data_IF_595495714365
#
_entry.id   IF_595495714365
#
_cell.length_a   1.000
_cell.length_b   1.000
_cell.length_c   1.000
_cell.angle_alpha   90.00
_cell.angle_beta   90.00
_cell.angle_gamma   90.00
#
_symmetry.space_group_name_H-M   'P 1'
#
loop_
_entity.id
_entity.type
_entity.pdbx_description
1 polymer ?
#
# COMPACT_ATOMS: atom_id res chain seq x y z
N UNK A 1 3.97 -7.89 -3.08
CA UNK A 1 3.84 -9.48 -2.35
C UNK A 1 3.76 -10.34 -3.38
N UNK A 2 3.20 -10.32 -5.26
CA UNK A 2 3.40 -11.06 -5.62
C UNK A 2 5.06 -11.39 -6.47
N UNK A 3 5.65 -10.71 -6.68
CA UNK A 3 7.23 -10.88 -6.81
C UNK A 3 8.05 -11.43 -5.81
N UNK A 4 8.07 -11.81 -4.48
CA UNK A 4 8.68 -12.42 -3.19
C UNK A 4 7.97 -13.66 -3.64
N UNK A 5 6.30 -14.01 -3.82
CA UNK A 5 5.84 -15.56 -4.33
C UNK A 5 6.36 -16.05 -5.11
N UNK A 6 6.44 -15.37 -6.15
CA UNK A 6 7.38 -15.65 -7.79
C UNK A 6 8.89 -16.57 -7.19
N UNK A 7 9.04 -15.51 -7.00
CA UNK A 7 10.49 -15.99 -6.75
C UNK A 7 10.88 -17.11 -5.49
N UNK A 8 9.86 -17.41 -4.61
CA UNK A 8 9.81 -18.16 -3.67
C UNK A 8 9.39 -19.75 -4.46
N UNK A 9 8.28 -19.84 -5.28
CA UNK A 9 7.75 -20.77 -5.89
C UNK A 9 8.65 -21.17 -7.38
N UNK A 10 9.36 -20.41 -7.84
CA UNK A 10 10.52 -20.89 -8.35
C UNK A 10 11.98 -21.68 -8.00
N UNK A 11 12.11 -21.23 -6.53
CA UNK A 11 13.17 -21.89 -5.61
C UNK A 11 12.97 -23.07 -5.43
N UNK A 12 13.46 -24.21 -6.19
CA UNK A 12 13.35 -25.73 -6.01
C UNK A 12 13.57 -25.92 -4.66
N UNK A 13 14.63 -25.28 -4.15
CA UNK A 13 15.54 -25.84 -3.08
C UNK A 13 15.49 -25.11 -1.58
N UNK A 14 14.20 -23.62 -2.05
CA UNK A 14 13.83 -23.26 -0.39
C UNK A 14 13.54 -23.55 0.37
N UNK A 15 14.08 -23.80 1.56
CA UNK A 15 13.59 -24.62 2.91
C UNK A 15 12.79 -23.83 3.63
N UNK A 16 12.59 -22.36 3.48
CA UNK A 16 11.93 -21.28 3.88
C UNK A 16 9.94 -21.83 3.77
N UNK A 17 9.66 -21.74 5.24
CA UNK A 17 8.50 -22.13 5.30
C UNK A 17 7.22 -21.09 5.12
N UNK A 18 5.93 -21.20 4.74
CA UNK A 18 5.40 -20.03 3.51
C UNK A 18 5.07 -18.96 4.87
N UNK A 19 4.79 -19.30 6.08
CA UNK A 19 4.96 -18.31 7.17
C UNK A 19 6.38 -17.11 7.01
N UNK A 20 7.36 -17.44 6.85
CA UNK A 20 8.68 -16.67 6.33
C UNK A 20 8.44 -16.38 5.21
N UNK A 21 8.13 -16.83 4.32
CA UNK A 21 8.00 -15.80 2.67
C UNK A 21 6.81 -14.87 2.88
N UNK A 22 5.29 -15.46 3.71
CA UNK A 22 4.65 -14.10 4.15
C UNK A 22 5.16 -13.12 4.87
N UNK A 23 5.92 -13.26 5.60
CA UNK A 23 6.51 -12.33 6.93
C UNK A 23 7.82 -11.18 5.56
N UNK A 24 8.55 -11.91 4.96
CA UNK A 24 9.42 -11.28 3.93
C UNK A 24 8.63 -10.45 2.73
N UNK A 25 7.34 -10.98 2.61
CA UNK A 25 6.29 -10.07 1.79
C UNK A 25 5.96 -9.23 2.10
N UNK A 26 5.47 -9.04 3.38
CA UNK A 26 4.68 -8.05 4.05
C UNK A 26 5.80 -7.17 4.60
N UNK A 27 7.39 -7.22 4.72
CA UNK A 27 7.97 -6.91 5.38
C UNK A 27 8.35 -5.60 4.11
N UNK A 28 8.65 -6.44 3.13
CA UNK A 28 8.78 -5.80 1.58
C UNK A 28 8.01 -4.51 1.56
N UNK A 29 6.70 -5.04 1.56
CA UNK A 29 5.29 -4.58 1.02
C UNK A 29 5.60 -2.27 2.12
N UNK A 30 5.86 -2.91 3.49
CA UNK A 30 5.76 -1.85 4.34
C UNK A 30 7.20 -1.27 4.24
N UNK A 31 8.48 -1.39 3.46
CA UNK A 31 9.49 -0.58 2.95
C UNK A 31 9.09 -0.26 1.93
N UNK A 32 8.33 -0.57 0.80
CA UNK A 32 7.84 0.31 -0.34
C UNK A 32 6.65 1.37 0.13
N UNK A 33 6.24 1.29 1.52
CA UNK A 33 5.14 2.19 2.19
C UNK A 33 6.50 3.18 2.62
N UNK A 34 7.52 3.42 2.44
CA UNK A 34 8.61 3.93 3.32
C UNK A 34 8.19 3.76 4.51
N UNK A 35 7.64 2.25 5.45
CA UNK A 35 7.64 1.73 6.64
C UNK A 35 9.56 1.72 7.21
N UNK A 36 9.52 1.99 8.36
CA UNK A 36 10.77 1.12 9.23
C UNK A 36 10.50 -0.22 9.53
N UNK A 37 11.16 -1.09 9.43
CA UNK A 37 11.12 -2.56 9.76
C UNK A 37 12.68 -2.73 10.44
N UNK A 38 12.46 -3.70 11.70
CA UNK A 38 13.14 -4.36 12.68
C UNK A 38 13.30 -5.85 12.35
N UNK A 39 14.31 -6.10 11.87
CA UNK A 39 14.70 -7.40 11.60
C UNK A 39 16.05 -8.16 12.91
N UNK A 40 15.91 -8.78 13.55
CA UNK A 40 16.78 -9.22 14.94
C UNK A 40 17.71 -7.78 15.44
N UNK A 41 16.89 -6.74 15.41
CA UNK A 41 17.43 -5.63 16.37
C UNK A 41 18.25 -4.42 15.77
N UNK A 42 18.15 -4.78 14.51
CA UNK A 42 18.37 -4.22 13.07
C UNK A 42 17.42 -3.11 12.54
N UNK A 43 17.35 -2.00 12.68
CA UNK A 43 16.51 -1.06 11.76
C UNK A 43 16.97 -0.92 10.03
N UNK A 44 15.47 -1.13 9.14
CA UNK A 44 15.71 -1.37 7.90
C UNK A 44 15.24 -0.43 7.58
N UNK A 45 15.86 0.70 6.97
CA UNK A 45 15.07 2.13 6.61
C UNK A 45 15.79 2.22 4.36
N UNK A 46 14.88 1.27 4.00
CA UNK A 46 15.40 1.09 2.19
C UNK A 46 14.06 1.28 2.13
N UNK A 47 13.78 2.09 0.57
CA UNK A 47 12.96 2.47 0.15
C UNK A 47 12.63 2.22 -1.20
N UNK A 48 12.47 1.34 -1.81
CA UNK A 48 12.86 0.92 -3.33
C UNK A 48 11.52 1.54 -4.11
N UNK A 49 12.22 2.67 -4.67
CA UNK A 49 11.56 3.41 -5.47
C UNK A 49 10.90 2.97 -6.72
N UNK A 50 11.03 1.99 -7.50
CA UNK A 50 10.30 0.86 -8.17
C UNK A 50 8.95 0.04 -7.43
N UNK A 51 9.00 -0.39 -6.08
CA UNK A 51 8.07 -0.59 -5.38
C UNK A 51 6.96 -0.02 -4.79
N UNK A 52 7.86 1.48 -4.39
CA UNK A 52 6.61 2.77 -4.09
C UNK A 52 6.10 3.17 -5.16
N UNK A 53 6.44 3.23 -6.74
CA UNK A 53 5.64 3.66 -7.93
C UNK A 53 4.94 2.50 -7.80
N UNK A 54 5.15 1.16 -7.92
CA UNK A 54 3.90 0.48 -8.11
C UNK A 54 2.55 -0.15 -7.02
N UNK A 55 3.07 0.62 -5.85
CA UNK A 55 2.17 0.87 -4.99
C UNK A 55 1.05 1.96 -5.22
N UNK A 56 1.89 3.19 -5.57
CA UNK A 56 1.30 4.40 -5.86
C UNK A 56 0.09 3.92 -6.98
N UNK A 57 0.51 3.46 -8.04
CA UNK A 57 -0.16 2.69 -9.40
C UNK A 57 -1.36 2.09 -9.07
N UNK A 58 -1.28 1.18 -8.30
CA UNK A 58 -2.19 -0.57 -7.78
C UNK A 58 -2.80 1.18 -6.81
N UNK A 59 -2.72 1.51 -5.89
CA UNK A 59 -3.76 3.11 -5.28
C UNK A 59 -4.47 3.81 -6.08
N UNK A 60 -3.91 4.20 -7.63
CA UNK A 60 -4.78 4.94 -8.39
C UNK A 60 -5.37 3.88 -9.06
N UNK A 61 -5.86 2.81 -9.60
CA UNK A 61 -5.94 1.86 -10.30
C UNK A 61 -7.53 1.32 -9.03
N UNK A 62 -7.36 1.02 -7.66
CA UNK A 62 -7.84 0.79 -6.81
C UNK A 62 -8.87 2.10 -6.41
N UNK A 63 -8.33 3.60 -6.82
CA UNK A 63 -9.23 4.48 -6.67
C UNK A 63 -9.91 4.78 -7.35
N UNK A 64 -9.73 4.51 -8.93
CA UNK A 64 -10.42 4.29 -10.00
C UNK A 64 -11.57 3.31 -9.63
N UNK A 65 -11.58 2.21 -9.44
CA UNK A 65 -12.76 1.25 -9.28
C UNK A 65 -13.52 1.63 -8.39
N UNK A 66 -12.92 2.28 -6.95
CA UNK A 66 -13.77 3.10 -6.06
C UNK A 66 -14.57 4.04 -6.10
N UNK A 67 -14.20 4.52 -7.60
CA UNK A 67 -14.90 6.01 -7.46
C UNK A 67 -16.41 5.53 -8.60
N UNK A 68 -17.89 5.48 -8.08
CA UNK A 68 -18.68 5.53 -9.45
C UNK A 68 -18.65 6.36 -10.51
N UNK A 69 -19.13 5.92 -11.57
CA UNK A 69 -19.29 6.66 -12.76
C UNK A 69 -20.35 7.77 -12.87
N UNK A 70 -21.15 7.88 -11.75
CA UNK A 70 -21.70 8.63 -11.25
C UNK A 70 -21.54 10.38 -11.21
N UNK A 71 -21.90 11.43 -11.71
CA UNK A 71 -22.00 12.79 -11.06
C UNK A 71 -21.45 12.73 -9.66
N UNK A 72 -20.76 12.56 -8.74
CA UNK A 72 -20.75 13.06 -7.67
C UNK A 72 -20.40 14.31 -7.04
N UNK A 73 -21.77 14.37 -5.98
CA UNK A 73 -21.22 15.37 -5.18
C UNK A 73 -20.51 16.20 -4.39
N UNK A 74 -19.64 16.99 -4.77
CA UNK A 74 -18.43 17.47 -3.59
C UNK A 74 -18.42 16.72 -2.41
N UNK A 75 -19.16 16.97 -1.42
CA UNK A 75 -18.92 16.34 -0.01
C UNK A 75 -18.92 14.84 -0.29
N UNK A 76 -20.07 13.45 -1.32
CA UNK A 76 -20.07 12.91 -1.39
C UNK A 76 -18.71 12.16 -1.93
N UNK A 77 -17.97 12.77 -3.01
CA UNK A 77 -16.46 12.40 -3.42
C UNK A 77 -15.40 13.01 -2.06
N UNK A 78 -15.50 13.94 -1.34
CA UNK A 78 -14.29 14.18 0.03
C UNK A 78 -14.82 12.67 0.97
N UNK A 79 -15.99 12.33 0.74
CA UNK A 79 -16.66 11.04 2.12
C UNK A 79 -15.53 9.93 1.50
N UNK A 80 -15.84 10.03 0.22
CA UNK A 80 -15.42 8.37 -0.58
C UNK A 80 -13.79 8.29 -0.58
N UNK A 81 -12.84 10.09 -0.68
CA UNK A 81 -11.45 9.82 -0.87
C UNK A 81 -11.18 9.57 0.68
N UNK A 82 -11.88 10.02 1.79
CA UNK A 82 -11.28 9.75 3.38
C UNK A 82 -11.46 8.41 3.52
N UNK A 83 -12.98 7.92 3.24
CA UNK A 83 -13.06 6.17 3.22
C UNK A 83 -12.07 5.72 2.62
N UNK A 84 -11.70 5.93 1.32
CA UNK A 84 -10.47 4.97 0.69
C UNK A 84 -9.54 5.18 1.22
N UNK A 85 -8.62 6.32 2.03
CA UNK A 85 -7.42 6.45 2.87
C UNK A 85 -7.23 6.27 3.74
N UNK A 86 -8.21 5.91 4.68
CA UNK A 86 -8.73 5.18 5.96
C UNK A 86 -8.82 3.54 5.61
N UNK A 87 -9.53 3.21 4.77
CA UNK A 87 -9.62 1.79 4.75
C UNK A 87 -7.93 1.05 4.27
N UNK A 88 -7.22 2.09 3.46
CA UNK A 88 -6.32 1.39 2.92
C UNK A 88 -5.21 1.34 4.26
N UNK A 89 -5.50 2.63 5.17
CA UNK A 89 -4.59 2.52 6.55
C UNK A 89 -4.76 1.31 7.37
N UNK A 90 -6.17 1.11 7.47
CA UNK A 90 -6.48 0.04 8.53
C UNK A 90 -5.74 -1.56 7.79
N UNK A 91 -6.13 -1.55 6.64
CA UNK A 91 -5.78 -2.60 5.69
C UNK A 91 -4.16 -2.78 5.95
N UNK A 92 -3.30 -1.70 6.09
CA UNK A 92 -1.79 -1.54 6.39
C UNK A 92 -1.36 -2.14 7.88
N UNK A 93 -2.43 -1.73 8.79
CA UNK A 93 -2.12 -1.59 10.53
C UNK A 93 -2.53 -3.09 10.20
N UNK A 94 -3.38 -3.99 9.80
CA UNK A 94 -3.50 -5.30 9.91
C UNK A 94 -2.46 -6.28 9.64
N UNK A 95 -2.40 -5.53 8.61
CA UNK A 95 -0.56 -6.65 7.75
C UNK A 95 0.51 -6.31 8.51
N UNK A 96 0.42 -5.15 8.90
CA UNK A 96 1.45 -4.77 10.33
C UNK A 96 1.67 -5.96 11.58
N UNK A 97 0.37 -6.29 11.83
CA UNK A 97 -0.07 -6.86 13.31
C UNK A 97 0.41 -8.41 12.83
N UNK A 98 0.58 -8.79 11.41
CA UNK A 98 0.44 -10.35 11.07
C UNK A 98 1.66 -10.42 10.46
N UNK A 99 2.60 -9.33 10.52
CA UNK A 99 3.92 -9.46 10.21
C UNK A 99 4.39 -9.54 11.44
N UNK A 100 3.52 -8.91 13.11
CA UNK A 100 4.20 -8.96 14.15
C UNK A 100 4.14 -10.38 14.92
N UNK A 101 3.48 -11.46 13.92
CA UNK A 101 3.38 -12.41 14.48
C UNK A 101 4.78 -13.39 14.70
N UNK A 102 5.62 -12.70 13.55
CA UNK A 102 6.90 -13.52 12.91
C UNK A 102 7.75 -12.84 13.36
N UNK A 103 9.40 -12.64 13.02
CA UNK A 103 10.59 -12.44 13.73
C UNK A 103 10.59 -11.10 13.09
N UNK A 104 9.56 -10.18 12.44
CA UNK A 104 9.96 -8.54 12.20
C UNK A 104 8.68 -7.87 12.82
N UNK A 105 9.56 -6.96 13.19
CA UNK A 105 8.45 -5.96 13.99
C UNK A 105 8.56 -4.76 13.02
N UNK A 106 7.32 -4.10 12.78
CA UNK A 106 7.09 -2.88 11.69
C UNK A 106 6.45 -1.80 12.71
N UNK A 107 7.07 -0.70 12.80
CA UNK A 107 7.00 0.38 13.97
C UNK A 107 5.42 0.74 13.17
N UNK A 108 4.22 1.03 14.30
CA UNK A 108 3.20 1.14 13.57
C UNK A 108 2.89 2.40 12.86
N UNK A 109 3.68 3.33 13.75
CA UNK A 109 3.63 5.14 13.11
C UNK A 109 3.92 4.91 11.33
N UNK A 110 4.69 4.19 11.00
CA UNK A 110 5.13 4.40 9.71
C UNK A 110 4.10 3.53 8.68
N UNK A 111 3.26 2.91 9.22
CA UNK A 111 2.35 2.43 8.65
C UNK A 111 0.77 3.40 8.57
N UNK A 112 1.04 4.00 9.33
CA UNK A 112 0.30 5.09 9.32
C UNK A 112 -0.02 6.14 8.15
N UNK A 113 1.87 6.73 8.42
CA UNK A 113 2.05 8.14 7.71
C UNK A 113 2.19 7.46 6.07
N UNK A 114 3.41 6.68 5.83
CA UNK A 114 3.64 6.05 4.77
C UNK A 114 2.27 5.51 3.72
N UNK A 115 1.28 4.63 3.92
CA UNK A 115 0.26 4.20 3.44
C UNK A 115 -0.68 5.43 3.31
N UNK A 116 -0.74 6.19 4.30
CA UNK A 116 -1.91 7.50 3.97
C UNK A 116 -1.47 8.15 2.77
N UNK A 117 -0.32 8.48 2.78
CA UNK A 117 0.36 9.11 1.62
C UNK A 117 0.06 8.24 0.27
N UNK A 118 0.49 7.08 -0.23
CA UNK A 118 0.42 6.41 -0.97
C UNK A 118 -1.05 6.49 -1.58
N UNK A 119 -1.89 6.28 -0.53
CA UNK A 119 -3.12 6.14 -1.13
C UNK A 119 -3.77 7.62 -1.02
N UNK A 120 -3.58 8.63 -1.13
CA UNK A 120 -3.83 10.42 -1.08
C UNK A 120 -2.99 10.40 -2.28
N UNK A 121 -2.22 10.36 -2.89
CA UNK A 121 -1.37 10.57 -3.78
C UNK A 121 -2.19 9.72 -4.92
N UNK A 122 -2.38 8.59 -4.74
CA UNK A 122 -3.57 7.63 -5.78
C UNK A 122 -4.42 8.07 -6.10
N UNK A 123 -5.29 8.70 -4.89
CA UNK A 123 -6.69 9.75 -5.04
C UNK A 123 -6.72 11.09 -5.64
N UNK A 124 -5.40 11.50 -5.56
CA UNK A 124 -5.38 12.70 -5.77
C UNK A 124 -4.82 12.88 -7.56
N UNK A 125 -4.26 12.03 -8.00
CA UNK A 125 -3.90 11.62 -9.02
C UNK A 125 -5.14 11.17 -10.08
N UNK A 126 -5.93 10.21 -9.31
CA UNK A 126 -6.77 9.95 -10.28
C UNK A 126 -7.94 10.90 -10.10
N UNK A 127 -7.84 12.11 -9.40
CA UNK A 127 -9.19 13.06 -9.13
C UNK A 127 -9.07 13.84 -10.02
N UNK A 128 -7.41 14.64 -10.15
CA UNK A 128 -7.02 15.71 -11.22
C UNK A 128 -7.23 15.06 -12.49
N UNK A 129 -6.84 13.38 -12.64
CA UNK A 129 -7.11 12.59 -13.86
C UNK A 129 -8.51 13.27 -14.76
N UNK A 130 -9.42 12.78 -14.08
CA UNK A 130 -11.31 13.09 -14.03
C UNK A 130 -11.19 14.51 -14.70
N UNK A 131 -10.76 15.52 -13.79
CA UNK A 131 -11.26 17.05 -14.03
C UNK A 131 -10.85 17.09 -15.36
N UNK A 132 -9.32 16.60 -15.65
CA UNK A 132 -9.21 17.22 -16.99
C UNK A 132 -9.79 16.55 -18.55
N UNK A 133 -10.93 15.17 -17.90
CA UNK A 133 -11.00 14.73 -19.28
C UNK A 133 -13.13 15.27 -18.88
N UNK A 134 -12.89 15.78 -17.70
CA UNK A 134 -14.19 16.25 -18.04
C UNK A 134 -14.90 17.98 -17.68
N UNK A 135 -14.44 18.77 -18.53
CA UNK A 135 -13.90 20.44 -18.51
C UNK A 135 -15.60 20.79 -18.58
N UNK A 136 -16.54 20.09 -18.04
CA UNK A 136 -17.64 20.64 -17.64
C UNK A 136 -17.93 21.01 -15.86
N UNK A 137 -16.80 20.54 -15.51
CA UNK A 137 -16.98 20.52 -13.56
C UNK A 137 -15.63 21.29 -13.42
N UNK A 138 -15.29 22.39 -14.55
CA UNK A 138 -14.65 24.05 -13.54
C UNK A 138 -15.38 25.18 -13.52
#
# INVERSE_FOLDING_TARGET
MVPVFAAWTLDAQSTSSWNDTLGVAIDLWALAHRGHVVVDGITVVFSPLLLTLGCVLAACFGARAAFPDERLRAPDLRAIMLAYVGGYVVAAQVLGIVAGLGHSHIHWWSLIVGPALVAALGVAWTAWHERKHSPELA
#
